data_IF_280796041450
#
_entry.id   IF_280796041450
#
_cell.length_a   1.000
_cell.length_b   1.000
_cell.length_c   1.000
_cell.angle_alpha   90.00
_cell.angle_beta   90.00
_cell.angle_gamma   90.00
#
_symmetry.space_group_name_H-M   'P 1'
#
loop_
_entity.id
_entity.type
_entity.pdbx_description
1 polymer ?
#
# COMPACT_ATOMS: atom_id res chain seq x y z
N UNK A 1 -2.99 -8.25 -12.33
CA UNK A 1 -4.08 -9.28 -12.05
C UNK A 1 -2.79 -10.49 -11.38
N UNK A 2 -1.74 -11.15 -11.72
CA UNK A 2 -0.47 -12.06 -11.00
C UNK A 2 0.10 -11.58 -9.60
N UNK A 3 0.29 -10.17 -9.97
CA UNK A 3 0.84 -9.66 -8.63
C UNK A 3 -0.51 -9.87 -7.50
N UNK A 4 -1.52 -9.31 -7.91
CA UNK A 4 -2.84 -9.09 -7.21
C UNK A 4 -2.87 -10.63 -6.48
N UNK A 5 -2.93 -11.39 -6.75
CA UNK A 5 -3.01 -13.01 -6.83
C UNK A 5 -2.08 -13.51 -5.39
N UNK A 6 -0.96 -13.00 -5.61
CA UNK A 6 0.42 -13.21 -4.84
C UNK A 6 -0.10 -12.32 -3.68
N UNK A 7 0.08 -10.78 -3.93
CA UNK A 7 -0.04 -10.11 -2.64
C UNK A 7 -1.42 -10.26 -1.81
N UNK A 8 -2.85 -10.44 -2.18
CA UNK A 8 -4.17 -10.75 -1.24
C UNK A 8 -4.12 -11.66 -0.54
N UNK A 9 -3.44 -13.18 0.26
CA UNK A 9 -3.28 -13.74 0.76
C UNK A 9 -2.46 -13.59 1.70
N UNK A 10 -0.99 -12.44 1.37
CA UNK A 10 -0.20 -11.91 2.44
C UNK A 10 -1.21 -10.83 2.92
N UNK A 11 -1.87 -9.67 2.54
CA UNK A 11 -2.42 -8.68 3.00
C UNK A 11 -3.53 -9.36 4.09
N UNK A 12 -4.34 -10.05 3.85
CA UNK A 12 -4.53 -10.61 4.69
C UNK A 12 -4.53 -10.80 6.28
N UNK A 13 -2.76 -11.54 6.36
CA UNK A 13 -2.53 -11.62 7.58
C UNK A 13 -1.89 -10.57 7.73
N UNK A 14 -1.55 -9.22 7.39
CA UNK A 14 -0.87 -8.21 7.17
C UNK A 14 -1.73 -7.41 8.20
N UNK A 15 -3.23 -7.56 8.68
CA UNK A 15 -3.88 -6.37 9.36
C UNK A 15 -4.25 -6.55 10.77
N UNK A 16 -3.70 -7.14 10.81
CA UNK A 16 -3.64 -8.23 12.79
C UNK A 16 -2.48 -8.17 12.99
N UNK A 17 -2.16 -7.90 14.31
CA UNK A 17 -0.68 -8.38 15.03
C UNK A 17 -1.10 -9.66 15.35
N UNK A 18 -0.25 -10.74 14.76
CA UNK A 18 -0.52 -12.15 15.50
C UNK A 18 -0.53 -12.43 16.94
N UNK A 19 -0.22 -11.86 17.82
CA UNK A 19 0.05 -11.66 19.30
C UNK A 19 -1.48 -11.47 20.13
N UNK A 20 -2.43 -10.71 19.15
CA UNK A 20 -3.60 -10.11 19.44
C UNK A 20 -4.85 -10.94 18.97
N UNK A 21 -4.40 -12.04 17.87
CA UNK A 21 -5.11 -13.00 17.48
C UNK A 21 -5.30 -14.16 18.30
N UNK A 22 -3.66 -14.64 19.02
CA UNK A 22 -3.79 -15.58 20.11
C UNK A 22 -4.12 -15.44 21.36
N UNK A 23 -4.63 -14.05 21.86
CA UNK A 23 -4.41 -13.69 23.70
C UNK A 23 -5.79 -14.94 24.35
N UNK A 24 -4.70 -16.36 24.54
CA UNK A 24 -4.73 -16.69 25.61
C UNK A 24 -3.44 -16.81 26.43
N UNK A 25 -2.36 -16.83 25.80
CA UNK A 25 -1.09 -17.61 26.65
C UNK A 25 -0.05 -16.40 26.67
N UNK A 26 0.13 -15.57 27.25
CA UNK A 26 1.32 -14.89 28.12
C UNK A 26 2.25 -13.50 27.48
N UNK A 27 2.14 -12.45 27.55
CA UNK A 27 2.93 -11.86 27.15
C UNK A 27 4.28 -11.68 27.33
N UNK A 28 5.20 -11.40 26.50
CA UNK A 28 6.54 -11.88 26.75
C UNK A 28 7.06 -10.64 25.61
N UNK A 29 7.67 -9.35 26.91
CA UNK A 29 8.39 -8.42 25.92
C UNK A 29 9.76 -8.77 25.25
N UNK A 30 10.21 -9.10 24.38
CA UNK A 30 11.69 -9.59 23.74
C UNK A 30 11.81 -8.57 22.59
N UNK A 31 12.88 -7.78 23.12
CA UNK A 31 14.12 -7.20 22.33
C UNK A 31 14.17 -7.69 21.08
N UNK A 32 14.11 -6.50 19.67
CA UNK A 32 14.70 -6.38 18.61
C UNK A 32 14.78 -7.87 17.52
N UNK A 33 15.23 -9.03 18.18
CA UNK A 33 15.17 -10.17 17.49
C UNK A 33 13.38 -10.53 17.32
N UNK A 34 12.95 -10.66 18.40
CA UNK A 34 11.35 -11.11 17.99
C UNK A 34 10.43 -10.11 16.84
N UNK A 35 10.62 -8.91 16.72
CA UNK A 35 9.82 -7.96 15.61
C UNK A 35 9.79 -8.19 14.35
N UNK A 36 11.53 -9.19 13.50
CA UNK A 36 11.53 -9.39 12.29
C UNK A 36 10.69 -10.67 11.94
N UNK A 37 10.49 -11.44 13.46
CA UNK A 37 9.01 -12.61 12.86
C UNK A 37 8.13 -12.07 12.95
N UNK A 38 7.76 -11.28 13.80
CA UNK A 38 6.54 -10.27 13.65
C UNK A 38 6.10 -9.87 12.35
N UNK A 39 6.76 -9.07 11.86
CA UNK A 39 6.58 -8.58 10.30
C UNK A 39 6.78 -10.10 8.91
N UNK A 40 6.87 -10.74 9.58
CA UNK A 40 7.33 -11.85 8.41
C UNK A 40 6.33 -11.78 7.13
N UNK A 41 5.06 -11.66 7.40
CA UNK A 41 4.38 -11.21 5.82
C UNK A 41 4.43 -9.65 5.26
N UNK A 42 4.91 -9.29 6.03
CA UNK A 42 5.38 -7.74 5.65
C UNK A 42 6.33 -7.39 4.84
N UNK A 43 7.60 -8.79 4.85
CA UNK A 43 8.62 -8.20 4.38
C UNK A 43 8.37 -9.73 3.39
N UNK A 44 7.92 -10.91 3.24
CA UNK A 44 7.59 -11.61 2.01
C UNK A 44 7.05 -10.58 1.02
N UNK A 45 5.55 -9.45 1.40
CA UNK A 45 5.37 -8.04 0.52
C UNK A 45 6.38 -7.70 0.04
N UNK A 46 7.64 -7.04 0.88
CA UNK A 46 8.43 -6.33 0.21
C UNK A 46 9.61 -7.53 -0.76
N UNK A 47 9.87 -8.73 -0.54
CA UNK A 47 9.97 -9.65 -1.32
C UNK A 47 9.45 -9.79 -2.45
N UNK A 48 8.14 -9.91 -2.54
CA UNK A 48 7.71 -10.11 -4.08
C UNK A 48 7.63 -8.59 -4.87
N UNK A 49 7.95 -7.50 -3.96
CA UNK A 49 7.57 -6.10 -4.59
C UNK A 49 9.07 -6.39 -5.59
N UNK A 50 10.23 -6.38 -4.92
CA UNK A 50 11.78 -6.35 -5.18
C UNK A 50 12.08 -7.71 -6.38
N UNK A 51 11.58 -9.17 -6.20
CA UNK A 51 11.19 -9.75 -7.08
C UNK A 51 10.71 -9.51 -8.58
N UNK A 52 9.61 -8.51 -8.60
CA UNK A 52 9.10 -7.91 -9.64
C UNK A 52 9.80 -7.08 -10.13
N UNK A 53 10.48 -5.53 -9.41
CA UNK A 53 11.36 -5.06 -10.08
C UNK A 53 12.34 -5.63 -10.69
N UNK A 54 13.51 -6.74 -10.08
CA UNK A 54 14.30 -7.25 -10.54
C UNK A 54 13.92 -7.85 -11.92
N UNK A 55 12.97 -8.75 -12.05
CA UNK A 55 12.41 -9.23 -13.33
C UNK A 55 12.09 -7.89 -14.66
N UNK A 56 11.12 -7.10 -13.51
CA UNK A 56 10.95 -5.72 -14.97
C UNK A 56 12.59 -5.25 -15.52
N UNK A 57 13.39 -4.91 -14.43
CA UNK A 57 14.64 -4.58 -14.46
C UNK A 57 15.39 -5.30 -15.88
N UNK A 58 15.45 -6.69 -15.48
CA UNK A 58 16.08 -7.58 -16.42
C UNK A 58 15.67 -7.39 -17.69
N UNK A 59 14.14 -7.51 -17.77
CA UNK A 59 13.60 -7.67 -19.22
C UNK A 59 13.44 -5.92 -19.80
N UNK A 60 14.42 -5.26 -19.41
CA UNK A 60 14.66 -3.76 -19.72
C UNK A 60 13.06 -3.39 -19.87
N UNK A 61 12.06 -3.68 -19.56
CA UNK A 61 10.61 -2.27 -19.45
C UNK A 61 11.15 -0.98 -19.23
N UNK A 62 10.59 -0.37 -19.87
CA UNK A 62 10.49 1.15 -19.56
C UNK A 62 10.17 1.86 -18.21
N UNK A 63 11.04 2.55 -18.07
CA UNK A 63 10.79 2.60 -16.74
C UNK A 63 9.44 3.23 -16.10
N UNK A 64 9.30 4.01 -16.86
CA UNK A 64 7.77 4.87 -16.92
C UNK A 64 6.25 3.73 -16.91
N UNK A 65 6.40 2.24 -16.90
CA UNK A 65 5.76 1.41 -17.13
C UNK A 65 5.81 0.83 -15.55
N UNK A 66 7.13 0.44 -15.38
CA UNK A 66 7.29 -0.06 -14.07
C UNK A 66 7.15 0.76 -13.16
N UNK A 67 7.52 1.94 -12.99
CA UNK A 67 6.97 3.44 -12.14
C UNK A 67 4.62 3.02 -12.35
N UNK A 68 4.12 3.17 -13.36
CA UNK A 68 2.95 3.59 -13.20
C UNK A 68 2.52 2.09 -12.59
N UNK A 69 3.03 1.14 -12.70
CA UNK A 69 2.95 -0.64 -12.49
C UNK A 69 3.11 -0.27 -10.71
N UNK A 70 4.08 0.31 -9.66
CA UNK A 70 4.24 0.27 -8.60
C UNK A 70 3.16 1.56 -8.12
N UNK A 71 3.23 2.49 -8.63
CA UNK A 71 1.53 3.34 -8.04
C UNK A 71 0.75 2.33 -7.82
N UNK A 72 0.15 1.47 -9.36
CA UNK A 72 -0.65 0.75 -8.81
C UNK A 72 -1.07 -0.15 -8.17
N UNK A 73 0.03 -0.83 -7.48
CA UNK A 73 0.60 -1.58 -6.63
C UNK A 73 0.46 -1.93 -5.39
N UNK A 74 0.99 -0.04 -5.24
CA UNK A 74 0.36 0.75 -3.75
C UNK A 74 -0.52 0.72 -3.52
N UNK A 75 -1.53 1.54 -4.24
CA UNK A 75 -2.64 1.84 -4.46
C UNK A 75 -3.67 0.59 -4.16
N UNK A 76 -3.31 -0.49 -4.67
CA UNK A 76 -4.35 -1.85 -4.71
C UNK A 76 -3.62 -2.32 -2.78
N UNK A 77 -2.09 -2.04 -2.59
CA UNK A 77 -2.39 -2.30 -1.25
C UNK A 77 -2.78 -1.72 0.23
N UNK A 78 -3.31 -0.40 -0.27
CA UNK A 78 -3.85 0.84 0.24
C UNK A 78 -5.54 0.79 0.50
N UNK A 79 -5.94 0.25 -0.63
CA UNK A 79 -7.37 -0.10 -0.68
C UNK A 79 -7.56 -1.52 0.24
N UNK A 80 -6.76 -2.27 -0.16
CA UNK A 80 -7.08 -3.39 0.39
C UNK A 80 -7.01 -3.74 2.13
N UNK A 81 -5.78 -2.72 2.19
CA UNK A 81 -6.39 -3.00 4.14
C UNK A 81 -6.72 -2.10 4.60
N UNK A 82 -6.95 -0.45 4.33
CA UNK A 82 -7.91 -0.08 4.33
C UNK A 82 -9.18 -0.49 4.67
N UNK A 83 -9.59 -1.01 3.72
CA UNK A 83 -11.16 -1.36 3.27
C UNK A 83 -11.43 -2.84 4.37
N UNK A 84 -10.30 -3.25 4.58
CA UNK A 84 -10.10 -4.40 5.74
C UNK A 84 -10.14 -4.09 7.29
N UNK A 85 -9.65 -2.51 7.29
CA UNK A 85 -9.53 -1.79 8.90
C UNK A 85 -10.88 -1.02 8.99
N UNK A 86 -11.84 -1.18 7.71
CA UNK A 86 -12.64 -0.08 7.62
C UNK A 86 -13.99 -1.41 7.94
N UNK A 87 -14.19 -2.73 7.86
CA UNK A 87 -14.87 -3.96 7.69
C UNK A 87 -14.57 -4.52 9.60
N UNK A 88 -13.62 -4.42 10.40
CA UNK A 88 -13.56 -5.53 11.35
C UNK A 88 -12.92 -4.72 12.29
N UNK A 89 -14.02 -4.34 13.54
CA UNK A 89 -13.26 -3.54 14.78
C UNK A 89 -12.49 -4.06 15.20
N UNK A 90 -12.20 -5.64 15.21
CA UNK A 90 -10.58 -6.00 15.87
C UNK A 90 -9.56 -5.95 15.46
N UNK A 91 -9.56 -5.21 14.18
CA UNK A 91 -8.17 -4.14 13.31
C UNK A 91 -7.92 -2.95 13.97
N UNK A 92 -8.97 -2.24 15.00
CA UNK A 92 -8.88 -0.98 14.68
C UNK A 92 -8.26 -0.74 16.47
N UNK A 93 -7.39 -1.38 16.62
CA UNK A 93 -6.71 -0.69 18.09
C UNK A 93 -5.79 0.18 17.94
N UNK A 94 -5.32 0.19 19.24
CA UNK A 94 -2.87 1.20 18.85
C UNK A 94 -2.21 -0.32 18.92
N UNK A 95 -2.50 -1.37 19.33
CA UNK A 95 -1.48 -2.38 18.99
C UNK A 95 -1.38 -2.39 17.56
N UNK A 96 -2.35 -3.08 16.65
CA UNK A 96 -2.59 -3.05 15.71
C UNK A 96 -2.01 -1.96 14.97
N UNK A 97 -2.83 -0.97 15.20
CA UNK A 97 -1.84 0.26 14.68
C UNK A 97 -0.32 0.55 14.79
N UNK A 98 -0.16 0.14 15.57
CA UNK A 98 2.08 0.34 15.61
C UNK A 98 2.25 -1.18 14.83
N UNK A 99 1.42 -2.17 14.94
CA UNK A 99 1.71 -3.42 14.23
C UNK A 99 1.95 -2.83 12.61
N UNK A 100 0.71 -2.75 11.85
CA UNK A 100 0.93 -2.10 10.61
C UNK A 100 1.38 -0.63 10.21
N UNK A 101 1.53 0.10 11.17
CA UNK A 101 2.52 1.09 10.87
C UNK A 101 3.86 0.86 10.69
N UNK A 102 4.38 -0.26 11.65
CA UNK A 102 5.40 -1.06 11.20
C UNK A 102 6.32 -1.79 9.96
N UNK A 103 5.13 -2.22 9.37
CA UNK A 103 4.92 -2.95 8.49
C UNK A 103 5.01 -2.02 7.03
N UNK A 104 4.49 -0.69 7.63
CA UNK A 104 4.01 0.48 6.18
C UNK A 104 5.50 0.87 6.15
N UNK A 105 6.50 0.97 7.32
CA UNK A 105 7.27 1.52 7.16
C UNK A 105 8.40 0.51 6.16
N UNK A 106 8.26 -0.74 6.45
CA UNK A 106 9.19 -1.65 5.78
C UNK A 106 8.86 -1.15 4.22
N UNK A 107 7.81 -0.83 3.96
CA UNK A 107 6.81 -1.07 2.57
C UNK A 107 7.86 0.56 1.61
N UNK A 108 8.22 1.67 2.73
CA UNK A 108 8.47 2.57 2.48
C UNK A 108 9.86 2.56 2.83
N UNK A 109 10.58 2.16 3.12
CA UNK A 109 11.99 1.68 2.80
C UNK A 109 12.83 0.94 1.38
N UNK A 110 11.78 0.41 1.27
CA UNK A 110 11.78 -0.59 0.14
C UNK A 110 11.88 0.28 -1.27
N UNK A 111 10.86 1.29 -1.12
CA UNK A 111 10.31 2.13 -1.96
C UNK A 111 11.23 3.73 -2.32
N UNK A 112 11.73 3.54 -1.03
CA UNK A 112 12.80 4.89 -1.21
C UNK A 112 14.13 3.75 -1.85
N UNK A 113 14.29 2.89 -1.58
CA UNK A 113 15.92 2.41 -2.07
C UNK A 113 15.28 1.87 -3.57
N UNK A 114 14.40 1.41 -4.36
CA UNK A 114 14.05 0.78 -4.96
C UNK A 114 14.25 1.95 -6.42
N UNK A 115 14.82 2.88 -5.96
CA UNK A 115 15.29 4.50 -7.00
C UNK A 115 14.18 5.14 -6.79
N UNK A 116 14.22 6.30 -7.36
CA UNK A 116 12.97 7.70 -7.42
C UNK A 116 12.14 7.40 -8.80
N UNK A 117 13.17 6.85 -10.16
CA UNK A 117 12.27 6.26 -11.30
C UNK A 117 11.69 5.06 -11.23
N UNK A 118 11.75 4.11 -10.52
CA UNK A 118 11.05 2.96 -10.45
C UNK A 118 9.84 3.14 -9.62
N UNK A 119 9.98 3.67 -8.25
CA UNK A 119 9.19 3.70 -7.05
C UNK A 119 8.49 5.15 -6.38
N UNK A 120 9.13 6.39 -7.03
CA UNK A 120 9.51 7.56 -5.97
C UNK A 120 8.03 8.05 -6.21
N UNK A 121 7.10 7.64 -6.35
CA UNK A 121 5.12 8.16 -5.77
C UNK A 121 4.68 7.22 -5.44
N UNK A 122 5.31 5.89 -5.72
CA UNK A 122 3.94 4.82 -5.22
C UNK A 122 3.89 4.95 -3.40
N UNK A 123 4.97 5.38 -3.06
CA UNK A 123 4.48 5.63 -1.08
C UNK A 123 3.19 6.66 -0.98
N UNK A 124 2.90 7.49 -2.02
CA UNK A 124 1.44 8.63 -1.79
C UNK A 124 0.78 7.68 -1.83
N UNK A 125 0.45 6.73 -2.72
CA UNK A 125 -0.40 5.50 -2.84
C UNK A 125 -1.18 5.05 -1.18
N UNK A 126 -0.12 5.16 -0.97
CA UNK A 126 -0.76 4.07 0.19
C UNK A 126 -1.25 5.27 1.57
N UNK A 127 -2.24 6.70 1.21
CA UNK A 127 -3.02 7.19 2.09
C UNK A 127 -3.59 7.46 2.48
N UNK A 128 -4.55 6.54 2.61
CA UNK A 128 -5.65 5.94 3.26
C UNK A 128 -5.21 5.07 4.58
N UNK A 129 -4.68 4.17 4.40
CA UNK A 129 -4.31 3.33 4.73
C UNK A 129 -3.33 4.00 5.94
N UNK A 130 -2.36 4.53 5.37
CA UNK A 130 -0.93 5.10 6.62
C UNK A 130 -1.87 6.48 7.05
N UNK A 131 -2.91 7.41 7.01
CA UNK A 131 -3.80 8.24 7.98
C UNK A 131 -4.29 7.62 8.57
N UNK A 132 -5.13 6.39 8.21
CA UNK A 132 -6.17 5.47 9.25
C UNK A 132 -5.24 5.17 10.60
N UNK A 133 -3.96 4.44 10.21
CA UNK A 133 -3.15 4.04 11.02
C UNK A 133 -2.58 5.01 11.74
N UNK A 134 -2.07 6.38 11.29
CA UNK A 134 -1.23 7.64 12.14
C UNK A 134 -2.37 8.00 12.92
N UNK A 135 -3.72 7.70 12.71
CA UNK A 135 -4.68 8.38 13.78
C UNK A 135 -5.09 6.90 14.70
N UNK A 136 -5.13 6.00 14.50
CA UNK A 136 -4.63 5.03 15.29
C UNK A 136 -3.62 4.82 16.56
N UNK A 137 -2.61 5.73 15.85
CA UNK A 137 -0.98 5.46 17.26
C UNK A 137 -1.12 6.98 17.68
N UNK A 138 -1.84 7.62 17.44
CA UNK A 138 -1.65 9.26 17.93
C UNK A 138 -1.74 9.31 19.19
N UNK A 139 -0.42 9.27 20.26
CA UNK A 139 -1.21 9.42 21.51
C UNK A 139 -1.73 10.42 22.70
N UNK A 140 -1.80 11.81 21.59
CA UNK A 140 -2.74 13.33 21.96
C UNK A 140 -3.69 13.46 21.49
N UNK A 141 -4.97 12.27 21.26
CA UNK A 141 -6.03 12.05 20.77
C UNK A 141 -7.18 13.12 21.45
N UNK A 142 -7.31 12.95 23.02
CA UNK A 142 -7.85 13.34 23.74
C UNK A 142 -8.09 14.86 23.99
N UNK A 143 -6.43 15.06 23.68
CA UNK A 143 -6.52 16.82 23.04
C UNK A 143 -6.92 17.42 22.09
N UNK A 144 -7.22 16.93 20.55
CA UNK A 144 -7.13 17.46 19.37
C UNK A 144 -8.51 17.47 19.31
N UNK A 145 -9.16 18.59 18.23
CA UNK A 145 -10.25 18.91 17.94
C UNK A 145 -10.38 17.99 16.81
N UNK A 146 -11.65 18.09 16.32
CA UNK A 146 -11.97 17.13 14.54
C UNK A 146 -11.12 17.96 13.46
N UNK A 147 -11.07 19.27 13.78
CA UNK A 147 -10.38 20.34 12.83
C UNK A 147 -8.80 19.66 12.64
N UNK A 148 -8.15 19.92 13.76
CA UNK A 148 -6.80 19.08 13.76
C UNK A 148 -6.56 18.07 13.74
N UNK A 149 -7.09 16.98 14.06
CA UNK A 149 -7.07 15.46 13.22
C UNK A 149 -7.41 15.65 11.65
N UNK A 150 -8.15 16.07 11.10
CA UNK A 150 -8.23 16.47 9.32
C UNK A 150 -7.26 17.19 8.55
N UNK A 151 -7.01 18.20 9.31
CA UNK A 151 -6.04 19.18 8.80
C UNK A 151 -4.39 18.31 8.96
N UNK A 152 -4.22 17.68 10.30
CA UNK A 152 -3.08 17.38 10.52
C UNK A 152 -2.65 15.44 10.43
N UNK A 153 -3.78 15.08 10.11
CA UNK A 153 -3.42 13.74 10.64
C UNK A 153 -4.60 13.06 9.08
N UNK A 154 -5.71 13.31 8.89
CA UNK A 154 -6.54 12.75 8.05
C UNK A 154 -7.24 13.49 7.01
N UNK A 155 -6.51 13.78 6.27
CA UNK A 155 -6.58 15.09 5.08
C UNK A 155 -6.99 14.26 3.97
N UNK A 156 -7.27 12.66 3.58
CA UNK A 156 -7.64 12.04 2.59
C UNK A 156 -8.85 11.38 2.95
N UNK A 157 -9.28 10.78 4.38
CA UNK A 157 -10.36 10.36 4.25
C UNK A 157 -11.38 11.23 5.00
N UNK A 158 -12.37 10.79 3.94
CA UNK A 158 -14.14 11.25 4.58
C UNK A 158 -14.38 11.29 6.15
N UNK A 159 -15.15 12.31 5.93
CA UNK A 159 -16.34 12.19 7.81
C UNK A 159 -16.55 10.55 8.08
N UNK A 160 -17.30 10.39 7.12
CA UNK A 160 -17.76 8.79 7.49
C UNK A 160 -16.93 7.64 7.58
N UNK A 161 -15.67 7.86 7.01
CA UNK A 161 -14.67 6.88 6.99
C UNK A 161 -13.98 7.22 8.44
N UNK A 162 -13.47 8.13 8.45
CA UNK A 162 -13.39 8.76 10.21
C UNK A 162 -14.26 8.29 11.13
N UNK A 163 -15.53 8.87 10.95
CA UNK A 163 -16.91 8.09 12.34
C UNK A 163 -16.58 6.86 12.30
N UNK A 164 -16.58 5.56 11.32
CA UNK A 164 -16.07 4.56 11.54
C UNK A 164 -15.11 4.08 11.94
N UNK A 165 -14.04 4.41 11.31
CA UNK A 165 -12.74 4.14 12.15
C UNK A 165 -12.83 4.30 13.50
N UNK A 166 -13.50 6.33 14.27
CA UNK A 166 -13.86 6.18 15.39
C UNK A 166 -14.57 5.36 16.42
N UNK A 167 -15.54 5.21 15.92
CA UNK A 167 -16.54 3.98 16.01
C UNK A 167 -15.98 2.85 16.79
N UNK A 168 -14.79 2.34 16.13
CA UNK A 168 -14.08 0.95 16.03
C UNK A 168 -13.24 0.93 16.78
N UNK A 169 -12.61 2.08 16.95
CA UNK A 169 -11.36 2.17 17.57
C UNK A 169 -11.61 1.50 19.61
N UNK A 170 -10.04 0.64 20.08
CA UNK A 170 -9.80 0.25 20.90
C UNK A 170 -8.64 1.15 21.28
N UNK A 171 -8.31 1.65 21.96
CA UNK A 171 -7.03 1.41 23.06
C UNK A 171 -6.72 0.39 24.22
N UNK A 172 -6.20 -0.60 23.30
CA UNK A 172 -5.53 -1.37 24.10
C UNK A 172 -4.46 -1.88 25.22
N UNK A 173 -3.74 -0.74 25.37
CA UNK A 173 -2.18 -0.54 25.88
C UNK A 173 -2.52 0.50 26.84
N UNK A 174 -2.86 2.07 26.27
CA UNK A 174 -2.39 3.34 27.08
C UNK A 174 -4.27 3.29 28.07
N UNK A 175 -5.42 2.83 27.51
CA UNK A 175 -6.57 2.66 28.36
C UNK A 175 -6.79 4.20 28.61
N UNK A 176 -5.87 5.32 28.29
CA UNK A 176 -6.37 6.58 28.62
C UNK A 176 -6.18 7.32 27.12
N UNK A 177 -6.39 6.99 25.95
CA UNK A 177 -6.12 7.78 24.58
C UNK A 177 -7.07 7.86 24.21
N UNK A 178 -8.23 7.78 25.04
CA UNK A 178 -9.94 7.91 24.29
C UNK A 178 -9.88 9.42 23.38
N UNK A 179 -11.03 8.63 23.13
CA UNK A 179 -11.56 10.05 21.80
C UNK A 179 -12.51 10.93 23.09
N UNK A 180 -12.12 12.57 22.88
CA UNK A 180 -13.00 12.87 23.74
C UNK A 180 -14.17 13.70 23.07
N UNK A 181 -15.04 13.35 24.15
CA UNK A 181 -16.67 13.16 23.94
C UNK A 181 -17.13 14.72 22.80
N UNK A 182 -17.08 15.75 22.87
CA UNK A 182 -16.53 16.93 21.84
C UNK A 182 -16.09 16.56 21.23
N UNK A 183 -15.06 15.91 20.61
CA UNK A 183 -14.46 15.31 19.05
C UNK A 183 -15.80 14.47 18.50
N UNK A 184 -16.00 13.38 19.23
CA UNK A 184 -17.14 12.39 19.13
C UNK A 184 -18.75 13.18 18.63
N UNK A 185 -19.04 14.02 19.13
CA UNK A 185 -19.83 14.73 19.33
C UNK A 185 -19.83 15.54 18.08
N UNK A 186 -18.77 16.49 17.37
CA UNK A 186 -18.65 17.21 16.02
C UNK A 186 -18.26 16.24 14.88
N UNK A 187 -17.85 15.18 15.16
CA UNK A 187 -17.95 14.27 14.38
C UNK A 187 -19.22 13.44 14.19
N UNK A 188 -19.94 13.10 14.63
CA UNK A 188 -21.37 12.97 14.45
C UNK A 188 -22.38 13.80 13.58
N UNK A 189 -21.66 15.23 13.95
CA UNK A 189 -22.48 16.57 13.52
C UNK A 189 -22.20 16.34 12.17
N UNK A 190 -20.99 16.82 11.68
CA UNK A 190 -20.41 16.26 10.06
C UNK A 190 -20.99 15.87 9.58
N UNK A 191 -20.50 14.40 10.20
CA UNK A 191 -21.26 12.81 9.07
C UNK A 191 -22.45 13.07 8.87
N UNK A 192 -23.69 13.64 9.55
CA UNK A 192 -24.98 13.70 9.36
C UNK A 192 -25.05 15.27 8.09
N UNK A 193 -24.02 16.10 8.18
CA UNK A 193 -24.24 16.76 7.13
C UNK A 193 -24.01 16.75 5.71
N UNK A 194 -22.10 15.55 6.01
CA UNK A 194 -22.02 15.02 4.41
C UNK A 194 -23.10 14.23 4.65
N UNK A 195 -23.53 13.22 4.78
CA UNK A 195 -24.67 12.45 4.63
C UNK A 195 -26.24 13.32 3.55
N UNK A 196 -26.22 14.27 3.58
CA UNK A 196 -27.53 15.65 3.20
C UNK A 196 -27.03 15.51 1.89
N UNK A 197 -25.61 16.03 1.90
CA UNK A 197 -25.31 16.68 0.77
C UNK A 197 -25.00 15.88 -0.38
N UNK A 198 -24.45 14.57 0.06
CA UNK A 198 -23.99 14.06 -1.50
C UNK A 198 -25.05 12.52 -1.60
N UNK A 199 -25.42 12.09 -2.72
CA UNK A 199 -26.66 11.16 -2.62
C UNK A 199 -25.86 9.83 -2.59
N UNK A 200 -24.70 9.68 -2.92
CA UNK A 200 -23.86 8.62 -3.37
C UNK A 200 -22.45 8.55 -2.87
N UNK A 201 -22.39 8.08 -1.32
CA UNK A 201 -21.03 8.16 -0.75
C UNK A 201 -20.89 6.50 -0.52
N UNK A 202 -19.90 6.05 -0.90
CA UNK A 202 -19.01 4.50 -0.98
C UNK A 202 -17.96 5.01 0.85
N UNK A 203 -17.93 4.42 1.49
CA UNK A 203 -17.33 4.12 2.88
C UNK A 203 -16.04 3.07 2.31
N UNK A 204 -16.30 2.33 1.46
CA UNK A 204 -15.32 1.72 1.02
C UNK A 204 -14.35 2.34 -0.28
N UNK A 205 -13.00 2.30 -0.21
CA UNK A 205 -12.51 2.30 -1.98
C UNK A 205 -12.84 1.65 -2.91
N UNK A 206 -12.69 2.05 -3.74
CA UNK A 206 -13.13 1.52 -5.06
C UNK A 206 -11.92 0.54 -5.36
N UNK A 207 -12.20 -1.22 -5.66
CA UNK A 207 -10.99 -1.81 -5.66
C UNK A 207 -10.32 -1.62 -7.40
N UNK A 208 -10.77 -0.70 -8.21
CA UNK A 208 -10.17 -0.35 -9.42
C UNK A 208 -9.29 0.69 -9.39
N UNK A 209 -7.96 0.14 -8.69
CA UNK A 209 -6.66 0.58 -9.04
C UNK A 209 -6.12 0.82 -10.33
N UNK A 210 -7.11 0.71 -11.21
CA UNK A 210 -6.66 1.48 -12.47
C UNK A 210 -5.77 2.79 -12.53
N UNK A 211 -4.87 2.81 -13.04
CA UNK A 211 -3.88 4.10 -13.04
C UNK A 211 -3.74 4.37 -14.61
N UNK A 212 -4.54 5.18 -15.30
CA UNK A 212 -3.84 5.85 -16.77
C UNK A 212 -2.93 6.51 -17.30
N UNK A 213 -2.68 6.14 -18.12
CA UNK A 213 -1.11 6.59 -18.41
C UNK A 213 -1.51 6.85 -20.28
N UNK A 214 -0.62 8.21 -20.99
CA UNK A 214 -1.31 8.26 -22.23
C UNK A 214 0.19 7.81 -22.97
N UNK A 215 -0.16 7.32 -24.19
CA UNK A 215 0.85 6.96 -25.48
C UNK A 215 1.84 7.93 -25.46
N UNK A 216 1.82 9.14 -25.45
CA UNK A 216 2.67 10.34 -25.25
C UNK A 216 3.81 9.65 -24.12
N UNK A 217 3.30 9.34 -22.84
CA UNK A 217 3.96 9.06 -21.93
C UNK A 217 5.43 8.07 -22.04
N UNK A 218 4.86 7.07 -23.11
CA UNK A 218 5.28 5.73 -23.27
C UNK A 218 6.25 6.11 -24.33
N UNK A 219 5.61 6.94 -25.22
CA UNK A 219 6.77 7.38 -26.56
C UNK A 219 7.76 8.35 -26.27
N UNK A 220 7.60 8.93 -25.18
CA UNK A 220 8.49 9.81 -24.85
C UNK A 220 10.13 8.89 -24.06
N UNK A 221 9.66 7.75 -23.58
CA UNK A 221 10.19 6.93 -22.76
C UNK A 221 11.01 5.42 -23.21
N UNK A 222 10.49 5.39 -24.51
CA UNK A 222 10.97 4.32 -25.07
C UNK A 222 12.92 4.17 -25.18
N UNK A 223 13.17 3.65 -24.58
CA UNK A 223 14.93 3.19 -25.18
C UNK A 223 14.62 3.44 -27.35
N UNK A 224 16.01 4.21 -27.73
CA UNK A 224 16.56 3.85 -28.74
C UNK A 224 16.40 2.64 -29.27
N UNK A 225 16.11 1.60 -29.78
CA UNK A 225 16.84 0.56 -30.26
C UNK A 225 17.13 0.76 -30.88
N UNK A 226 18.73 0.44 -30.95
CA UNK A 226 19.94 0.37 -31.94
C UNK A 226 19.79 -1.14 -31.89
N UNK A 227 20.06 -1.63 -33.41
CA UNK A 227 19.90 -2.67 -33.83
C UNK A 227 21.45 -2.95 -33.93
N UNK A 228 22.23 -3.67 -32.98
CA UNK A 228 23.55 -4.55 -33.25
C UNK A 228 23.28 -5.33 -34.12
N UNK A 229 23.95 -5.18 -35.54
CA UNK A 229 24.08 -6.36 -36.81
C UNK A 229 24.51 -7.67 -36.41
N UNK A 230 25.36 -7.68 -35.10
CA UNK A 230 25.89 -8.79 -34.62
C UNK A 230 25.03 -9.58 -33.71
N UNK A 231 23.74 -9.16 -32.89
CA UNK A 231 23.47 -9.96 -32.01
C UNK A 231 22.41 -11.45 -32.01
N UNK A 232 22.39 -11.93 -33.42
CA UNK A 232 21.48 -12.88 -33.89
C UNK A 232 21.91 -13.95 -32.61
N UNK A 233 20.85 -14.87 -32.17
CA UNK A 233 21.57 -15.75 -31.26
C UNK A 233 21.36 -16.92 -31.80
N UNK A 234 22.68 -17.79 -30.73
CA UNK A 234 23.62 -18.92 -31.54
C UNK A 234 22.28 -20.05 -32.26
N UNK A 235 21.41 -20.12 -31.59
CA UNK A 235 19.98 -21.13 -31.96
C UNK A 235 19.94 -20.61 -33.19
N UNK A 236 19.63 -19.39 -33.56
CA UNK A 236 18.59 -18.74 -34.83
C UNK A 236 20.03 -18.71 -36.20
N UNK A 237 21.36 -18.82 -35.64
CA UNK A 237 22.45 -19.02 -36.66
C UNK A 237 22.38 -20.35 -37.24
N UNK A 238 22.20 -21.19 -36.37
CA UNK A 238 22.40 -22.78 -35.96
C UNK A 238 21.52 -23.47 -36.90
N UNK A 239 20.20 -22.76 -36.92
CA UNK A 239 18.93 -23.48 -37.20
C UNK A 239 18.65 -23.15 -38.85
N UNK A 240 18.74 -23.92 -39.75
CA UNK A 240 18.59 -23.55 -41.54
C UNK A 240 17.46 -23.16 -41.85
N UNK A 241 16.34 -23.69 -40.91
CA UNK A 241 15.02 -22.83 -41.02
C UNK A 241 14.62 -21.30 -40.87
N UNK A 242 16.02 -20.61 -40.53
CA UNK A 242 16.12 -19.11 -40.20
C UNK A 242 17.05 -18.85 -41.28
N UNK A 243 17.69 -19.45 -41.85
CA UNK A 243 18.46 -19.20 -42.91
C UNK A 243 18.24 -17.78 -44.00
N UNK A 244 16.63 -17.26 -43.94
CA UNK A 244 15.98 -16.66 -44.63
C UNK A 244 16.73 -14.99 -43.90
N UNK A 245 16.75 -15.29 -42.48
CA UNK A 245 16.79 -13.99 -41.40
C UNK A 245 18.25 -13.52 -41.76
N UNK A 246 19.03 -14.29 -42.18
CA UNK A 246 20.79 -14.07 -42.58
C UNK A 246 20.94 -13.39 -44.01
N UNK A 247 19.95 -13.39 -45.04
CA UNK A 247 20.00 -13.49 -46.37
C UNK A 247 19.35 -11.77 -46.14
N UNK A 248 20.17 -10.59 -46.45
CA UNK A 248 19.41 -9.60 -46.14
C UNK A 248 18.69 -9.71 -47.66
N UNK A 249 17.66 -8.68 -48.17
CA UNK A 249 17.18 -8.33 -49.48
C UNK A 249 18.38 -6.88 -49.83
N UNK A 250 18.29 -7.08 -50.59
CA UNK A 250 19.39 -5.48 -51.56
C UNK A 250 18.68 -4.63 -51.58
#
# INVERSE_FOLDING_TARGET
DSVKKELNPLLELCIQDPRTSHSNLAKSNTNGLGQQNQLAHWLSIVKVLANYLDVLKANHVPSILVHKLFVQIFSLIDVQLFNRLLLRRECCSFSNGEYVKAGLAELKHWSDNATREFAGSAWEALKHIRQAVDFLVISLKPMRTLREIRADVCQALSIQQLERIVGMYLDDVNGSNTISAEFASSLKAAAREEANTVTTFSILLDDDSSIPFSLDDITKTMPTIEMADDDLLPFVRENPGFAFLLQRGE
#
